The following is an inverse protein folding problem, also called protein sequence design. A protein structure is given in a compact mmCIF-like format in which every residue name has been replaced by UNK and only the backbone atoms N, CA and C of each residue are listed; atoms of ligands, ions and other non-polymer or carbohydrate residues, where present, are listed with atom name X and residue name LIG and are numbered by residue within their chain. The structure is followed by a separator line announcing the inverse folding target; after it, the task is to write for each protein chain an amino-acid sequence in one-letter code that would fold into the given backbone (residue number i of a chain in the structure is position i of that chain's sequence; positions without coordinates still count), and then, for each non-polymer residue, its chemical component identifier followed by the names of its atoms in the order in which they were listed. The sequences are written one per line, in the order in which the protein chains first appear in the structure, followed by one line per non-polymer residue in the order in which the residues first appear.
data_IF_213693447823
#
_entry.id   IF_213693447823
#
_cell.length_a   1.000
_cell.length_b   1.000
_cell.length_c   1.000
_cell.angle_alpha   90.00
_cell.angle_beta   90.00
_cell.angle_gamma   90.00
#
_symmetry.space_group_name_H-M   'P 1'
#
loop_
_entity.id
_entity.type
_entity.pdbx_description
1 polymer ?
#
# COMPACT_ATOMS: atom_id res chain seq x y z
N UNK A 1 44.27 -26.35 -31.85
CA UNK A 1 45.32 -26.52 -32.04
C UNK A 1 46.00 -25.01 -31.68
N UNK A 2 47.29 -25.34 -31.69
CA UNK A 2 48.10 -24.13 -30.79
C UNK A 2 48.45 -23.46 -31.71
N UNK A 3 49.49 -22.27 -31.64
CA UNK A 3 50.19 -21.01 -32.55
C UNK A 3 50.20 -19.92 -32.05
N UNK A 4 50.50 -19.07 -31.29
CA UNK A 4 52.11 -18.65 -30.72
C UNK A 4 52.28 -17.56 -32.40
N UNK A 5 51.91 -16.42 -32.22
CA UNK A 5 52.47 -15.83 -32.84
C UNK A 5 53.33 -14.48 -31.81
N UNK A 6 54.84 -14.77 -31.63
CA UNK A 6 55.09 -13.84 -30.77
C UNK A 6 55.98 -13.05 -32.16
N UNK A 7 56.45 -11.66 -31.51
CA UNK A 7 57.47 -10.81 -32.10
C UNK A 7 56.40 -9.31 -32.36
N UNK A 8 56.73 -8.60 -31.39
CA UNK A 8 56.45 -7.03 -31.14
C UNK A 8 57.70 -6.46 -31.51
N UNK A 9 58.44 -5.95 -32.46
CA UNK A 9 60.29 -5.93 -32.52
C UNK A 9 60.44 -4.36 -31.38
N UNK A 10 60.99 -4.23 -31.46
CA UNK A 10 61.80 -3.34 -30.38
C UNK A 10 62.59 -2.26 -31.23
N UNK A 11 61.50 -1.67 -31.98
CA UNK A 11 62.24 -0.43 -32.62
C UNK A 11 62.73 0.56 -31.33
N UNK A 12 63.88 0.90 -30.98
CA UNK A 12 64.62 2.00 -30.01
C UNK A 12 64.60 3.14 -30.97
N UNK A 13 64.00 3.93 -31.05
CA UNK A 13 64.69 6.09 -31.18
C UNK A 13 63.63 6.83 -30.04
N UNK A 14 64.50 7.47 -29.88
CA UNK A 14 64.93 8.75 -29.29
C UNK A 14 63.76 10.07 -28.91
N UNK A 15 63.87 10.41 -27.23
CA UNK A 15 63.24 11.72 -27.38
C UNK A 15 61.98 12.22 -27.90
N UNK A 16 60.73 11.86 -27.14
CA UNK A 16 59.72 12.85 -27.22
C UNK A 16 59.55 12.37 -26.04
N UNK A 17 59.41 13.55 -24.88
CA UNK A 17 58.74 13.75 -23.73
C UNK A 17 57.29 13.75 -23.72
N UNK A 18 56.24 13.24 -23.79
CA UNK A 18 54.62 13.02 -23.54
C UNK A 18 54.77 12.70 -22.47
N UNK A 19 54.00 13.19 -21.41
CA UNK A 19 53.41 13.10 -20.05
C UNK A 19 52.34 13.01 -20.13
N UNK A 20 51.68 12.08 -20.81
CA UNK A 20 50.38 11.56 -20.76
C UNK A 20 49.95 11.32 -19.15
N UNK A 21 50.41 12.05 -18.32
CA UNK A 21 49.70 12.12 -16.83
C UNK A 21 48.37 12.61 -17.24
N UNK A 22 47.41 11.78 -17.01
CA UNK A 22 45.91 12.38 -16.82
C UNK A 22 46.25 12.69 -15.30
N UNK A 23 45.85 14.34 -14.92
CA UNK A 23 46.07 14.86 -14.01
C UNK A 23 44.69 14.76 -12.97
N UNK A 24 44.99 13.80 -11.81
CA UNK A 24 44.14 13.91 -11.00
C UNK A 24 43.65 15.05 -10.45
N UNK A 25 42.99 15.96 -11.14
CA UNK A 25 42.34 17.70 -10.44
C UNK A 25 42.46 17.12 -8.53
N UNK A 26 43.83 17.87 -8.19
CA UNK A 26 43.96 17.84 -6.66
C UNK A 26 43.33 18.77 -6.11
N UNK A 27 41.99 19.58 -6.88
CA UNK A 27 40.92 19.98 -5.96
C UNK A 27 39.95 20.01 -5.61
N UNK A 28 39.50 18.54 -6.26
CA UNK A 28 38.65 17.95 -5.34
C UNK A 28 39.20 17.65 -3.76
N UNK A 29 38.14 18.29 -2.82
CA UNK A 29 38.34 18.35 -1.66
C UNK A 29 38.88 17.22 -0.74
N UNK A 30 40.13 17.03 -0.28
CA UNK A 30 40.65 15.46 0.70
C UNK A 30 39.61 15.05 1.27
N UNK A 31 39.06 16.18 1.84
CA UNK A 31 37.92 16.32 2.55
C UNK A 31 36.39 15.26 2.52
N UNK A 32 35.79 15.50 1.45
CA UNK A 32 35.12 14.82 0.31
C UNK A 32 35.63 13.41 0.02
N UNK A 33 36.67 13.39 -0.15
CA UNK A 33 37.53 12.07 -0.91
C UNK A 33 37.07 10.83 0.66
N UNK A 34 37.36 11.76 1.47
CA UNK A 34 37.60 10.90 3.37
C UNK A 34 35.95 10.16 3.47
N UNK A 35 35.52 11.43 3.27
CA UNK A 35 33.79 10.95 3.80
C UNK A 35 33.32 10.05 2.43
N UNK A 36 33.45 9.80 1.18
CA UNK A 36 33.51 9.34 0.28
C UNK A 36 33.98 7.41 0.67
N UNK A 37 34.92 7.51 1.09
CA UNK A 37 36.05 6.54 1.50
C UNK A 37 36.03 6.31 2.95
N UNK A 38 35.03 6.58 3.94
CA UNK A 38 35.32 5.96 5.22
C UNK A 38 34.64 4.64 5.17
N UNK A 39 35.39 3.91 5.53
CA UNK A 39 34.68 3.05 5.66
C UNK A 39 34.61 2.44 7.46
N UNK A 40 33.17 1.94 7.21
CA UNK A 40 32.68 2.00 8.71
C UNK A 40 33.14 0.43 9.03
N UNK A 41 34.09 0.34 10.39
CA UNK A 41 34.95 -0.64 10.80
C UNK A 41 33.59 -1.64 11.81
N UNK A 42 32.72 -0.68 11.79
CA UNK A 42 31.63 -1.76 13.08
C UNK A 42 30.59 -1.14 12.68
N UNK A 43 29.93 -2.10 11.44
CA UNK A 43 28.71 -1.72 11.33
C UNK A 43 27.85 -2.08 12.09
N UNK A 44 26.24 -1.71 12.09
CA UNK A 44 25.42 -2.38 13.12
C UNK A 44 25.19 -3.79 13.04
N UNK A 45 25.96 -4.41 13.58
CA UNK A 45 25.59 -6.10 13.57
C UNK A 45 24.18 -6.57 14.27
N UNK A 46 23.11 -6.97 13.64
CA UNK A 46 21.97 -7.26 13.98
C UNK A 46 22.66 -8.83 14.91
N UNK A 47 22.38 -9.02 15.96
CA UNK A 47 22.16 -10.09 16.98
C UNK A 47 21.72 -11.40 16.41
N UNK A 48 22.28 -12.32 16.45
CA UNK A 48 21.63 -13.86 15.75
C UNK A 48 21.06 -14.01 16.92
N UNK A 49 21.04 -13.84 17.96
CA UNK A 49 19.94 -14.36 18.90
C UNK A 49 18.47 -13.91 18.64
N UNK A 50 17.69 -15.17 18.51
CA UNK A 50 16.01 -14.75 18.13
C UNK A 50 15.40 -13.73 19.58
N UNK A 51 16.43 -14.22 20.52
CA UNK A 51 15.56 -13.27 21.98
C UNK A 51 16.08 -12.30 22.23
N UNK A 52 17.23 -11.08 20.86
CA UNK A 52 17.54 -10.29 21.12
C UNK A 52 17.45 -9.36 20.35
N UNK A 53 16.79 -9.88 19.45
CA UNK A 53 15.60 -9.32 18.23
C UNK A 53 14.61 -9.43 18.46
N UNK A 54 14.19 -7.76 18.09
CA UNK A 54 12.63 -7.00 18.87
C UNK A 54 11.75 -8.21 18.32
N UNK A 55 10.93 -8.54 19.50
CA UNK A 55 9.95 -9.44 19.71
C UNK A 55 8.79 -9.23 18.30
N UNK A 56 9.28 -9.58 17.25
CA UNK A 56 8.59 -9.71 15.49
C UNK A 56 7.10 -10.74 16.13
N UNK A 57 6.20 -10.17 15.98
CA UNK A 57 4.84 -11.29 16.38
C UNK A 57 5.06 -12.24 15.32
N UNK A 58 4.87 -13.08 15.12
CA UNK A 58 4.54 -14.22 14.36
C UNK A 58 3.43 -13.74 13.79
N UNK A 59 3.56 -13.87 12.07
CA UNK A 59 2.41 -13.36 11.39
C UNK A 59 1.32 -14.13 10.54
N UNK A 60 1.56 -15.32 11.27
CA UNK A 60 0.37 -16.38 11.59
C UNK A 60 -0.33 -16.66 12.73
N UNK A 61 0.69 -16.24 13.81
CA UNK A 61 -0.35 -16.55 14.97
C UNK A 61 -1.69 -14.92 15.22
N UNK A 62 -2.35 -15.34 15.61
CA UNK A 62 -4.50 -15.14 15.64
C UNK A 62 -4.31 -14.50 16.86
N UNK A 63 -3.45 -15.01 17.80
CA UNK A 63 -3.84 -13.92 19.24
C UNK A 63 -2.25 -13.86 19.66
N UNK A 64 -2.20 -12.70 20.56
CA UNK A 64 -1.06 -11.73 20.88
C UNK A 64 -1.00 -12.62 22.47
N UNK A 65 -0.22 -13.10 23.34
CA UNK A 65 -0.40 -12.82 25.12
C UNK A 65 0.42 -11.27 25.27
N UNK A 66 1.08 -10.39 24.91
CA UNK A 66 1.48 -9.20 25.14
C UNK A 66 0.67 -8.17 24.25
N UNK A 67 1.19 -7.16 24.86
CA UNK A 67 0.64 -5.70 24.38
C UNK A 67 1.98 -4.99 23.23
N UNK A 68 1.98 -5.63 21.89
CA UNK A 68 3.31 -5.35 20.92
C UNK A 68 3.19 -3.31 20.55
N UNK A 69 4.16 -2.95 20.10
CA UNK A 69 4.44 -2.10 19.76
C UNK A 69 3.94 -1.63 18.32
N UNK A 70 3.82 -0.81 17.36
CA UNK A 70 3.02 -0.59 16.45
C UNK A 70 4.06 -1.29 15.45
N UNK A 71 5.40 -0.78 15.50
CA UNK A 71 6.62 -0.69 14.28
C UNK A 71 6.31 -2.64 14.60
N UNK A 72 6.22 -3.32 15.65
CA UNK A 72 6.30 -4.50 15.59
C UNK A 72 5.47 -5.41 15.30
N UNK A 73 4.09 -5.06 14.94
CA UNK A 73 2.78 -5.64 14.77
C UNK A 73 2.57 -5.39 13.48
N UNK A 74 2.52 -4.42 13.06
CA UNK A 74 2.67 -3.75 11.24
C UNK A 74 3.86 -3.91 10.78
N UNK A 75 4.93 -4.35 10.92
CA UNK A 75 5.81 -4.81 10.19
C UNK A 75 5.80 -5.80 8.61
N UNK A 76 5.96 -4.87 7.37
CA UNK A 76 5.75 -6.10 6.80
C UNK A 76 6.83 -7.33 6.49
N UNK A 77 5.78 -8.14 6.02
CA UNK A 77 6.61 -9.50 6.17
C UNK A 77 7.95 -9.49 4.74
N UNK A 78 9.12 -9.89 5.43
CA UNK A 78 10.62 -9.67 4.27
C UNK A 78 10.57 -10.47 3.34
N UNK A 79 10.96 -10.72 2.25
CA UNK A 79 11.13 -11.76 1.17
C UNK A 79 9.64 -11.29 0.27
N UNK A 80 10.04 -12.22 -1.07
CA UNK A 80 9.10 -11.86 -2.43
C UNK A 80 7.95 -12.51 -2.51
N UNK A 81 6.82 -12.23 -2.90
CA UNK A 81 5.57 -13.21 -2.46
C UNK A 81 5.88 -14.20 -3.92
N UNK A 82 4.74 -15.35 -3.17
CA UNK A 82 5.08 -16.20 -4.18
C UNK A 82 4.04 -15.83 -5.30
N UNK A 83 4.96 -16.49 -6.27
CA UNK A 83 4.24 -16.51 -8.12
C UNK A 83 3.27 -17.30 -8.49
N UNK A 84 3.15 -18.58 -7.34
CA UNK A 84 2.61 -19.64 -7.44
C UNK A 84 0.90 -19.84 -6.91
N UNK A 85 1.01 -18.32 -6.26
CA UNK A 85 -0.60 -18.15 -5.67
C UNK A 85 -1.80 -17.92 -6.67
N UNK A 86 -2.97 -18.46 -6.85
CA UNK A 86 -3.89 -18.00 -7.32
C UNK A 86 -4.05 -16.72 -6.10
N UNK A 87 -4.99 -15.60 -7.30
CA UNK A 87 -5.82 -14.32 -6.52
C UNK A 87 -6.31 -15.01 -5.10
N UNK A 88 -7.51 -15.99 -5.43
CA UNK A 88 -7.74 -16.53 -4.38
C UNK A 88 -7.00 -17.20 -3.31
N UNK A 89 -6.13 -17.85 -3.29
CA UNK A 89 -4.85 -18.43 -2.51
C UNK A 89 -4.25 -17.49 -1.80
N UNK A 90 -3.92 -16.02 -2.43
CA UNK A 90 -3.33 -15.02 -1.95
C UNK A 90 -4.28 -13.85 -0.98
N UNK A 91 -5.20 -14.04 -1.08
CA UNK A 91 -6.50 -13.32 -0.21
C UNK A 91 -6.30 -13.67 1.01
N UNK A 92 -6.66 -13.18 2.43
CA UNK A 92 -6.34 -13.42 3.79
C UNK A 92 -8.18 -14.14 3.76
N UNK A 93 -8.50 -15.19 4.27
CA UNK A 93 -9.88 -15.95 4.05
C UNK A 93 -9.79 -17.16 5.27
N UNK A 94 -10.97 -17.02 5.72
CA UNK A 94 -11.03 -18.06 7.17
C UNK A 94 -12.08 -19.27 6.43
N UNK A 95 -12.75 -18.92 5.28
CA UNK A 95 -13.47 -20.25 4.79
C UNK A 95 -13.03 -19.67 3.05
N UNK A 96 -13.80 -21.06 2.00
CA UNK A 96 -13.28 -21.08 0.93
C UNK A 96 -13.31 -19.66 0.43
N UNK A 97 -14.89 -18.82 0.22
CA UNK A 97 -14.91 -17.66 -0.26
C UNK A 97 -14.34 -16.55 0.04
N UNK A 98 -13.75 -16.33 1.71
CA UNK A 98 -13.26 -15.12 2.30
C UNK A 98 -13.41 -15.24 3.77
N UNK A 99 -13.17 -13.85 4.13
CA UNK A 99 -13.02 -13.40 5.56
C UNK A 99 -14.55 -13.06 6.32
N UNK A 100 -14.91 -14.08 6.99
CA UNK A 100 -15.64 -13.64 7.88
C UNK A 100 -15.71 -13.58 9.78
N UNK A 101 -15.73 -12.28 10.11
CA UNK A 101 -15.97 -12.32 11.50
C UNK A 101 -17.39 -11.40 12.11
N UNK A 102 -17.68 -11.37 13.40
CA UNK A 102 -18.51 -10.81 13.75
C UNK A 102 -18.50 -9.67 13.94
N UNK A 103 -18.99 -8.67 13.75
CA UNK A 103 -19.12 -7.39 13.12
C UNK A 103 -20.06 -6.78 13.99
N UNK A 104 -19.83 -5.87 14.73
CA UNK A 104 -21.09 -5.39 16.06
C UNK A 104 -21.70 -3.92 15.16
N UNK A 105 -22.54 -4.05 14.66
CA UNK A 105 -23.01 -2.81 13.91
C UNK A 105 -24.74 -2.42 14.84
N UNK A 106 -24.87 -1.19 14.57
CA UNK A 106 -26.30 -0.80 15.21
C UNK A 106 -26.98 -0.87 14.41
N UNK A 107 -28.11 -1.74 14.94
CA UNK A 107 -28.74 -1.95 13.96
C UNK A 107 -30.06 -1.39 13.20
N UNK A 108 -30.20 0.21 14.08
CA UNK A 108 -30.80 1.07 13.43
C UNK A 108 -30.15 1.34 11.74
N UNK A 109 -28.77 1.79 11.95
CA UNK A 109 -27.84 1.94 11.04
C UNK A 109 -27.68 0.66 9.65
N UNK A 110 -27.85 -0.27 10.18
CA UNK A 110 -27.73 -1.37 9.51
C UNK A 110 -28.97 -1.37 8.48
N UNK A 111 -30.20 -1.10 8.89
CA UNK A 111 -31.51 -1.11 8.41
C UNK A 111 -31.53 -0.34 7.31
N UNK A 112 -31.34 1.37 8.07
CA UNK A 112 -30.98 2.44 7.40
C UNK A 112 -30.36 2.71 6.05
N UNK A 113 -29.07 1.83 5.76
CA UNK A 113 -28.18 2.03 5.10
C UNK A 113 -28.43 0.89 3.97
N UNK A 114 -29.30 -0.45 4.64
CA UNK A 114 -30.20 -1.78 3.62
C UNK A 114 -31.39 -1.32 3.05
N UNK A 115 -31.79 -0.52 3.74
CA UNK A 115 -33.00 0.34 2.76
C UNK A 115 -32.90 1.21 2.12
N UNK A 116 -31.82 2.22 1.92
CA UNK A 116 -31.60 3.29 1.01
C UNK A 116 -31.05 3.02 0.06
N UNK A 117 -30.16 1.45 0.11
CA UNK A 117 -29.40 1.09 -0.92
C UNK A 117 -30.91 0.09 -1.92
N UNK A 118 -31.27 -0.25 -1.31
CA UNK A 118 -32.79 -0.95 -1.99
C UNK A 118 -33.57 -0.05 -2.73
N UNK A 119 -33.94 1.19 -1.75
CA UNK A 119 -35.20 2.24 -2.72
C UNK A 119 -34.04 3.44 -3.52
N UNK A 120 -33.05 3.29 -3.05
CA UNK A 120 -32.27 4.55 -3.80
C UNK A 120 -30.64 4.22 -4.84
N UNK A 121 -30.34 2.67 -4.90
CA UNK A 121 -29.36 2.25 -5.04
C UNK A 121 -28.18 2.44 -4.63
N UNK A 122 -28.01 3.29 -3.57
CA UNK A 122 -26.69 3.42 -2.67
C UNK A 122 -26.14 3.52 -1.24
N UNK A 123 -25.53 3.34 -0.75
CA UNK A 123 -25.18 3.24 0.35
C UNK A 123 -23.79 3.84 0.98
N UNK A 124 -23.41 4.29 2.38
CA UNK A 124 -22.19 4.20 2.86
C UNK A 124 -21.68 2.85 2.69
N UNK A 125 -20.48 2.80 2.72
CA UNK A 125 -19.43 1.98 2.16
C UNK A 125 -18.86 1.52 4.15
N UNK A 126 -19.42 -0.03 4.39
CA UNK A 126 -18.90 -0.66 5.84
C UNK A 126 -17.77 -1.23 5.59
N UNK A 127 -16.63 -0.75 4.56
CA UNK A 127 -15.46 -1.41 5.03
C UNK A 127 -14.70 -0.54 5.81
N UNK A 128 -13.81 -1.09 6.85
CA UNK A 128 -12.79 -0.95 7.66
C UNK A 128 -11.85 -0.32 7.61
N UNK A 129 -10.99 -1.00 6.56
CA UNK A 129 -9.64 -1.05 5.59
C UNK A 129 -9.60 -0.09 4.62
N UNK A 130 -10.19 0.61 4.26
CA UNK A 130 -9.92 1.45 2.95
C UNK A 130 -8.51 2.45 3.33
N UNK A 131 -7.79 2.78 2.77
CA UNK A 131 -6.37 3.44 3.41
C UNK A 131 -6.46 4.68 3.32
N UNK A 132 -7.53 4.77 2.46
CA UNK A 132 -8.56 6.24 2.45
C UNK A 132 -9.92 6.66 2.92
N UNK A 133 -9.18 6.59 4.42
CA UNK A 133 -11.03 7.29 5.18
C UNK A 133 -11.33 8.17 5.03
N UNK A 134 -11.85 7.79 3.78
CA UNK A 134 -13.12 8.79 3.11
C UNK A 134 -14.39 8.86 3.89
N UNK A 135 -14.64 9.65 4.70
CA UNK A 135 -15.32 9.94 5.61
C UNK A 135 -16.81 9.53 4.40
N UNK A 136 -17.67 9.03 5.02
CA UNK A 136 -19.25 8.76 3.96
C UNK A 136 -18.62 8.41 2.29
N UNK A 137 -17.85 7.46 2.00
CA UNK A 137 -17.44 7.04 0.81
C UNK A 137 -19.05 5.74 0.43
N UNK A 138 -19.34 6.43 -0.74
CA UNK A 138 -20.67 5.63 -0.97
C UNK A 138 -20.16 4.77 -2.15
N UNK A 139 -21.10 3.67 -2.02
CA UNK A 139 -21.53 2.31 -2.82
C UNK A 139 -22.78 2.63 -3.81
N UNK A 140 -22.53 2.43 -5.00
CA UNK A 140 -23.73 2.24 -5.84
C UNK A 140 -23.78 1.14 -6.84
N UNK A 141 -24.70 0.86 -7.58
CA UNK A 141 -25.47 0.04 -8.45
C UNK A 141 -24.57 0.76 -9.74
N UNK A 142 -24.26 2.02 -10.21
CA UNK A 142 -24.23 2.83 -11.06
C UNK A 142 -22.94 3.20 -10.90
N UNK A 143 -21.38 2.83 -11.20
CA UNK A 143 -20.59 3.07 -10.99
C UNK A 143 -19.92 4.22 -11.51
N UNK A 144 -21.18 4.60 -12.42
CA UNK A 144 -20.31 6.08 -12.94
C UNK A 144 -20.60 6.99 -11.46
N UNK A 145 -19.30 7.75 -11.38
CA UNK A 145 -19.32 9.12 -10.45
C UNK A 145 -20.58 10.00 -10.44
N UNK A 146 -20.85 10.33 -11.26
CA UNK A 146 -21.62 11.52 -11.76
C UNK A 146 -23.85 10.91 -10.93
N UNK A 147 -24.02 9.68 -10.87
CA UNK A 147 -25.05 9.51 -10.23
C UNK A 147 -24.69 9.64 -8.66
N UNK A 148 -23.68 9.39 -8.00
CA UNK A 148 -22.84 9.38 -6.35
C UNK A 148 -22.72 11.04 -5.67
N UNK A 149 -22.31 11.54 -6.85
CA UNK A 149 -22.61 13.20 -6.98
C UNK A 149 -23.63 14.04 -6.89
N UNK A 150 -24.75 13.04 -7.85
CA UNK A 150 -26.43 13.93 -8.00
C UNK A 150 -26.75 13.78 -6.34
N UNK A 151 -26.64 13.30 -5.75
CA UNK A 151 -27.11 12.79 -4.03
C UNK A 151 -26.78 13.84 -3.51
N UNK A 152 -27.32 15.40 -3.62
CA UNK A 152 -26.99 16.13 -3.43
C UNK A 152 -27.43 16.73 -1.61
N UNK A 153 -27.77 15.03 -0.56
CA UNK A 153 -27.77 15.51 0.46
C UNK A 153 -27.37 14.12 0.92
N UNK A 154 -26.83 13.29 0.62
CA UNK A 154 -26.77 11.75 0.85
C UNK A 154 -28.12 11.42 2.03
N UNK A 155 -28.89 12.13 1.61
CA UNK A 155 -30.36 11.31 2.26
C UNK A 155 -30.78 9.37 2.39
N UNK A 156 -31.23 9.41 3.47
CA UNK A 156 -31.79 8.21 3.93
C UNK A 156 -33.02 7.82 3.89
N UNK A 157 -33.59 6.90 3.25
CA UNK A 157 -34.96 6.26 3.56
C UNK A 157 -35.93 6.63 4.32
N UNK A 158 -35.29 7.22 6.08
CA UNK A 158 -35.89 7.74 7.11
C UNK A 158 -35.70 9.15 7.21
N UNK A 159 -35.34 9.84 6.60
CA UNK A 159 -34.52 11.32 6.80
C UNK A 159 -36.29 11.77 5.31
N UNK A 160 -36.75 13.37 5.93
CA UNK A 160 -37.85 13.78 5.16
C UNK A 160 -37.55 14.61 4.01
N UNK A 161 -37.87 13.77 2.88
CA UNK A 161 -37.46 14.39 1.44
C UNK A 161 -38.51 15.20 1.27
N UNK A 162 -38.42 16.44 0.37
CA UNK A 162 -39.02 17.50 -0.50
C UNK A 162 -39.89 16.84 -1.57
N UNK A 163 -40.90 17.11 -1.49
CA UNK A 163 -42.02 16.30 -2.63
C UNK A 163 -41.88 17.11 -4.10
N UNK A 164 -41.52 15.93 -4.62
CA UNK A 164 -41.04 16.03 -5.94
C UNK A 164 -41.97 16.17 -7.10
N UNK A 165 -41.56 16.67 -8.18
CA UNK A 165 -42.46 16.95 -9.02
C UNK A 165 -43.42 15.73 -9.73
N UNK A 166 -44.87 15.27 -9.69
CA UNK A 166 -44.70 14.56 -9.69
C UNK A 166 -45.49 13.01 -8.48
N UNK A 167 -45.21 13.70 -7.32
CA UNK A 167 -46.27 13.08 -6.32
C UNK A 167 -47.36 13.21 -6.41
N UNK A 168 -47.94 12.13 -6.39
CA UNK A 168 -49.33 11.87 -6.52
C UNK A 168 -49.83 12.59 -5.28
N UNK A 169 -50.64 13.65 -5.53
CA UNK A 169 -51.50 14.37 -4.37
C UNK A 169 -53.44 13.85 -4.23
N UNK A 170 -53.54 13.77 -3.13
CA UNK A 170 -55.00 13.47 -2.19
C UNK A 170 -55.51 14.41 -3.53
N UNK A 171 -56.79 14.09 -3.85
CA UNK A 171 -57.80 15.04 -4.83
C UNK A 171 -58.60 15.83 -3.31
N UNK A 172 -58.47 17.24 -3.72
CA UNK A 172 -59.36 17.84 -2.81
C UNK A 172 -60.81 17.58 -3.13
N UNK A 173 -61.88 16.86 -1.73
CA UNK A 173 -63.20 17.23 -2.21
C UNK A 173 -64.08 18.46 -2.48
N UNK A 174 -64.24 19.09 -3.40
CA UNK A 174 -64.81 20.33 -3.33
C UNK A 174 -66.17 20.38 -2.57
N UNK A 175 -66.43 20.74 -1.67
CA UNK A 175 -67.89 20.65 -1.07
C UNK A 175 -68.75 21.79 -1.98
#
# INVERSE_FOLDING_TARGET
MAGISLLKEYNSDSNASDDDTEIFDSSKNIAELKNKFRIDAAPVVEYKDPSANRPCVDPLSRTVNFNPKYEELYAPVAGPENPFKTQQQKADKNMLAGFVESAHINEFHFECQRRTFTSYGYAVDPTLSSTEIVKDKLVSVDSTNESIASVDNKVTVFDKIKEREGDKRKRQKKF
#
